data_IF_868337276552
#
_entry.id   IF_868337276552
#
_cell.length_a   1.000
_cell.length_b   1.000
_cell.length_c   1.000
_cell.angle_alpha   90.00
_cell.angle_beta   90.00
_cell.angle_gamma   90.00
#
_symmetry.space_group_name_H-M   'P 1'
#
loop_
_entity.id
_entity.type
_entity.pdbx_description
1 polymer ?
#
# COMPACT_ATOMS: atom_id res chain seq x y z
N UNK A 1 7.05 -23.03 -7.25
CA UNK A 1 7.26 -22.28 -7.65
C UNK A 1 5.63 -21.38 -7.63
N UNK A 2 6.36 -20.49 -6.14
CA UNK A 2 5.19 -20.09 -5.83
C UNK A 2 4.89 -18.74 -6.38
N UNK A 3 4.30 -18.52 -7.24
CA UNK A 3 4.16 -16.53 -7.38
C UNK A 3 3.46 -16.26 -6.44
N UNK A 4 3.91 -15.23 -5.61
CA UNK A 4 3.58 -15.02 -4.43
C UNK A 4 2.69 -13.98 -5.13
N UNK A 5 1.06 -14.04 -5.52
CA UNK A 5 0.33 -13.57 -6.64
C UNK A 5 0.04 -12.28 -5.60
N UNK A 6 0.70 -11.12 -5.66
CA UNK A 6 0.33 -9.86 -5.21
C UNK A 6 -0.92 -9.12 -6.00
N UNK A 7 -2.23 -10.12 -5.63
CA UNK A 7 -3.16 -10.50 -7.62
C UNK A 7 -4.16 -8.68 -6.86
N UNK A 8 -3.81 -8.11 -6.32
CA UNK A 8 -4.33 -6.59 -6.04
C UNK A 8 -3.51 -5.57 -6.38
N UNK A 9 -1.81 -5.87 -6.41
CA UNK A 9 -1.39 -4.47 -6.47
C UNK A 9 -0.54 -4.95 -7.57
N UNK A 10 -0.60 -3.35 -8.09
CA UNK A 10 -0.38 -3.30 -9.74
C UNK A 10 1.33 -2.64 -9.32
N UNK A 11 2.20 -3.60 -9.70
CA UNK A 11 3.68 -3.42 -10.00
C UNK A 11 4.15 -1.73 -11.23
N UNK A 12 4.53 -1.02 -10.76
CA UNK A 12 5.19 0.13 -11.55
C UNK A 12 6.20 0.32 -11.63
N UNK A 13 7.20 -0.15 -13.07
CA UNK A 13 8.40 -0.26 -13.59
C UNK A 13 9.02 1.22 -13.88
N UNK A 14 8.50 2.10 -13.55
CA UNK A 14 9.29 3.84 -13.23
C UNK A 14 8.50 4.80 -12.71
N UNK A 15 9.25 4.78 -11.15
CA UNK A 15 9.75 4.11 -10.54
C UNK A 15 9.22 2.95 -10.34
N UNK A 16 10.14 1.66 -9.70
CA UNK A 16 10.19 0.56 -9.20
C UNK A 16 8.74 1.11 -7.61
N UNK A 17 7.47 0.23 -7.91
CA UNK A 17 6.73 0.59 -6.52
C UNK A 17 5.44 -0.58 -6.85
N UNK A 18 4.78 -0.34 -6.02
CA UNK A 18 3.54 -1.17 -6.08
C UNK A 18 2.57 -0.15 -5.43
N UNK A 19 1.28 -0.44 -6.77
CA UNK A 19 0.01 0.76 -6.57
C UNK A 19 -1.04 -0.40 -6.32
N UNK A 20 -1.84 0.14 -5.14
CA UNK A 20 -3.38 -0.69 -5.29
C UNK A 20 -4.21 0.82 -5.10
N UNK A 21 -5.37 0.29 -5.70
CA UNK A 21 -6.52 1.11 -5.20
C UNK A 21 -7.67 0.69 -3.77
N UNK A 22 -7.64 1.07 -3.18
CA UNK A 22 -9.04 0.15 -2.21
C UNK A 22 -10.30 1.56 -2.31
N UNK A 23 -11.19 0.64 -2.61
CA UNK A 23 -12.53 1.32 -2.61
C UNK A 23 -13.40 0.75 -1.43
N UNK A 24 -13.73 2.21 -0.81
CA UNK A 24 -14.71 2.20 0.36
C UNK A 24 -16.10 2.71 0.43
N UNK A 25 -17.12 1.93 0.54
CA UNK A 25 -18.67 2.34 0.50
C UNK A 25 -19.23 3.80 1.31
N UNK A 26 -18.06 4.33 2.25
CA UNK A 26 -18.60 5.29 3.03
C UNK A 26 -17.35 6.38 3.62
N UNK A 27 -17.08 7.35 3.53
CA UNK A 27 -16.23 8.05 3.95
C UNK A 27 -15.40 7.30 5.45
N UNK A 28 -16.44 7.42 6.84
CA UNK A 28 -15.77 6.40 7.80
C UNK A 28 -14.85 5.16 7.64
N UNK A 29 -15.57 4.15 6.64
CA UNK A 29 -14.18 3.12 6.65
C UNK A 29 -13.11 3.01 5.83
N UNK A 30 -13.38 4.44 5.00
CA UNK A 30 -12.28 5.14 4.64
C UNK A 30 -11.30 5.62 5.54
N UNK A 31 -11.99 6.26 6.53
CA UNK A 31 -11.07 7.18 7.91
C UNK A 31 -10.42 6.18 8.61
N UNK A 32 -11.38 4.41 8.98
CA UNK A 32 -10.86 3.74 9.44
C UNK A 32 -9.96 2.73 9.15
N UNK A 33 -9.52 3.19 7.73
CA UNK A 33 -8.68 2.36 7.04
C UNK A 33 -7.36 3.45 7.23
N UNK A 34 -7.03 4.59 6.53
CA UNK A 34 -6.09 5.29 6.75
C UNK A 34 -5.65 5.46 8.22
N UNK A 35 -6.38 5.69 9.33
CA UNK A 35 -6.06 5.11 10.70
C UNK A 35 -5.29 4.29 10.89
N UNK A 36 -5.86 3.14 10.73
CA UNK A 36 -4.93 2.08 10.66
C UNK A 36 -3.45 1.97 9.66
N UNK A 37 -3.58 2.71 8.58
CA UNK A 37 -2.50 2.79 7.82
C UNK A 37 -1.25 3.69 8.36
N UNK A 38 -1.67 4.50 9.32
CA UNK A 38 -1.19 5.79 9.56
C UNK A 38 -0.23 4.97 10.63
N UNK A 39 -0.95 4.32 11.56
CA UNK A 39 -0.23 3.44 12.91
C UNK A 39 0.65 2.39 12.11
N UNK A 40 0.42 1.83 11.08
CA UNK A 40 1.14 0.82 10.39
C UNK A 40 2.40 1.37 10.13
N UNK A 41 2.45 2.73 9.21
CA UNK A 41 3.43 3.28 9.06
C UNK A 41 4.26 3.82 9.70
N UNK A 42 3.98 3.92 11.36
CA UNK A 42 4.84 4.43 12.16
C UNK A 42 5.63 3.05 12.91
N UNK A 43 4.81 2.28 13.31
CA UNK A 43 5.46 0.71 13.79
C UNK A 43 6.04 0.59 12.35
N UNK A 44 6.12 0.67 11.55
CA UNK A 44 7.33 0.52 10.37
C UNK A 44 8.56 1.59 10.20
N UNK A 45 8.27 2.65 10.41
CA UNK A 45 8.76 3.98 10.28
C UNK A 45 8.45 3.83 8.51
N UNK A 46 7.85 3.46 8.07
CA UNK A 46 7.53 3.36 6.39
C UNK A 46 6.72 3.95 6.05
N UNK A 47 6.53 5.24 4.88
CA UNK A 47 5.89 5.90 4.88
C UNK A 47 5.42 5.83 3.25
N UNK A 48 4.76 5.32 2.97
CA UNK A 48 4.13 4.73 1.37
C UNK A 48 3.32 6.36 0.99
N UNK A 49 2.58 6.59 -0.40
CA UNK A 49 2.65 7.64 -1.12
C UNK A 49 0.75 7.49 -1.05
N UNK A 50 0.12 8.26 -0.65
CA UNK A 50 -1.33 8.15 -0.06
C UNK A 50 -2.05 9.19 -0.78
N UNK A 51 -2.94 8.44 -1.87
CA UNK A 51 -3.49 9.69 -2.20
C UNK A 51 -5.01 8.80 -2.31
N UNK A 52 -5.96 9.77 -1.70
CA UNK A 52 -7.29 9.21 -0.86
C UNK A 52 -8.32 10.68 -1.75
N UNK A 53 -9.40 9.84 -2.05
CA UNK A 53 -11.01 10.62 -2.41
C UNK A 53 -11.75 10.67 -1.42
N UNK A 54 -12.83 10.73 -1.52
CA UNK A 54 -14.63 10.57 -0.48
C UNK A 54 -14.34 9.03 -0.41
N UNK A 55 -14.34 8.21 -1.21
CA UNK A 55 -14.85 6.70 -1.49
C UNK A 55 -13.67 5.71 -1.32
N UNK A 56 -12.69 6.42 -1.57
CA UNK A 56 -11.16 5.13 -1.99
C UNK A 56 -10.17 6.12 -1.87
N UNK A 57 -8.96 5.11 -1.33
CA UNK A 57 -7.65 5.44 -1.27
C UNK A 57 -6.83 4.52 -2.26
N UNK A 58 -5.99 5.24 -2.91
CA UNK A 58 -4.65 5.18 -3.45
C UNK A 58 -3.64 4.52 -2.86
N UNK A 59 -2.97 3.41 -2.81
CA UNK A 59 -1.56 3.43 -2.06
C UNK A 59 -0.42 3.21 -3.03
N UNK A 60 0.37 3.90 -3.03
CA UNK A 60 1.63 3.45 -3.53
C UNK A 60 2.83 3.68 -2.81
N UNK A 61 3.48 2.28 -2.71
CA UNK A 61 4.46 2.06 -2.21
C UNK A 61 6.05 1.80 -3.43
N UNK A 62 6.66 3.29 -2.84
CA UNK A 62 8.02 2.90 -3.56
C UNK A 62 8.97 2.28 -3.30
N UNK A 63 9.81 1.60 -4.43
CA UNK A 63 11.38 0.85 -3.69
C UNK A 63 12.59 1.90 -3.44
N UNK A 64 12.90 1.69 -1.94
CA UNK A 64 13.57 2.39 -0.49
C UNK A 64 15.15 2.89 -1.70
N UNK A 65 15.10 1.67 -2.62
CA UNK A 65 16.80 2.04 -3.39
C UNK A 65 16.26 2.26 -4.74
N UNK A 66 14.69 2.75 -5.04
CA UNK A 66 14.44 3.42 -6.50
C UNK A 66 15.19 2.48 -7.74
N UNK A 67 15.74 1.08 -7.17
CA UNK A 67 15.90 0.13 -7.91
C UNK A 67 14.87 -1.17 -8.28
N UNK A 68 14.49 -1.80 -7.27
CA UNK A 68 13.78 -2.63 -6.89
C UNK A 68 13.15 -3.05 -5.56
N UNK A 69 11.69 -3.56 -5.35
CA UNK A 69 11.28 -3.65 -4.16
C UNK A 69 11.60 -4.77 -3.41
N UNK A 70 12.56 -3.90 -2.63
CA UNK A 70 12.99 -4.85 -1.52
C UNK A 70 11.58 -5.64 -0.45
N UNK A 71 12.20 -6.50 0.14
CA UNK A 71 11.41 -7.62 0.85
C UNK A 71 10.84 -6.86 1.69
N UNK A 72 11.03 -5.83 2.49
CA UNK A 72 10.21 -4.97 3.05
C UNK A 72 8.92 -4.21 2.92
N UNK A 73 9.34 -3.81 1.05
CA UNK A 73 8.63 -2.87 1.01
C UNK A 73 7.61 -3.78 0.40
N UNK A 74 7.56 -5.45 0.31
CA UNK A 74 6.69 -6.39 -0.07
C UNK A 74 6.03 -6.57 0.79
N UNK A 75 7.09 -6.97 1.90
CA UNK A 75 6.03 -7.04 3.06
C UNK A 75 5.12 -6.44 3.52
N UNK A 76 5.45 -4.80 3.78
CA UNK A 76 4.80 -3.36 4.07
C UNK A 76 3.81 -3.61 2.92
N UNK A 77 3.59 -4.01 2.25
CA UNK A 77 2.35 -3.63 0.83
C UNK A 77 1.42 -5.38 1.61
N UNK A 78 2.10 -5.93 2.29
CA UNK A 78 1.26 -7.48 2.59
C UNK A 78 0.33 -6.55 4.01
N UNK A 79 1.43 -6.69 4.62
CA UNK A 79 0.88 -5.63 5.73
C UNK A 79 -0.91 -4.79 5.93
N UNK A 80 -0.69 -3.80 4.72
CA UNK A 80 -1.19 -3.06 4.49
C UNK A 80 -2.53 -3.96 3.39
N UNK A 81 -2.28 -4.88 3.37
CA UNK A 81 -3.63 -5.74 2.51
C UNK A 81 -4.36 -6.32 3.61
N UNK A 82 -4.13 -6.78 4.88
CA UNK A 82 -4.40 -7.27 6.31
C UNK A 82 -5.38 -5.95 6.79
N UNK A 83 -5.44 -4.54 6.77
CA UNK A 83 -5.96 -3.57 6.91
C UNK A 83 -7.48 -3.57 6.69
N UNK A 84 -7.75 -4.31 5.28
CA UNK A 84 -9.45 -3.95 4.81
C UNK A 84 -10.27 -5.03 5.73
#
# INVERSE_FOLDING_TARGET
MDKENVEYWTTKGNPPGLFRRFEFENYNKLRIFLDRLADLSKEKEYYPDISFGVTYANITIYASDAKELSVEDKAFAHSVDKLI
#
